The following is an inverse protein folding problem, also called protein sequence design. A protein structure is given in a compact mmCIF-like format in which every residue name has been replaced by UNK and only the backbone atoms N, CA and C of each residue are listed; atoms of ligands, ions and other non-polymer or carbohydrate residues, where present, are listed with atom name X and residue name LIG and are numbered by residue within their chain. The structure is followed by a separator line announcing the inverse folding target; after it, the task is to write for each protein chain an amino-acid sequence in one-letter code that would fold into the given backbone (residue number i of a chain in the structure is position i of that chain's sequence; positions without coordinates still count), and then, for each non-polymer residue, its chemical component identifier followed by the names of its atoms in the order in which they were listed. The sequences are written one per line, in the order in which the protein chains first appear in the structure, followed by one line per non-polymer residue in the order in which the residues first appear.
data_IF_011343094410
#
_entry.id   IF_011343094410
#
_cell.length_a   1.000
_cell.length_b   1.000
_cell.length_c   1.000
_cell.angle_alpha   90.00
_cell.angle_beta   90.00
_cell.angle_gamma   90.00
#
_symmetry.space_group_name_H-M   'P 1'
#
loop_
_entity.id
_entity.type
_entity.pdbx_description
1 polymer ?
#
# COMPACT_ATOMS: atom_id res chain seq x y z
N UNK A 1 13.28 17.55 -5.70
CA UNK A 1 12.06 17.20 -6.25
C UNK A 1 12.43 15.63 -5.54
N UNK A 2 11.30 15.51 -4.66
CA UNK A 2 11.02 14.00 -3.88
C UNK A 2 10.75 13.07 -4.12
N UNK A 3 10.38 11.84 -3.97
CA UNK A 3 9.73 10.72 -4.66
C UNK A 3 8.54 10.23 -4.02
N UNK A 4 7.57 9.87 -4.76
CA UNK A 4 6.40 9.03 -4.26
C UNK A 4 6.46 7.75 -5.13
N UNK A 5 7.09 6.81 -4.07
CA UNK A 5 6.77 5.22 -4.56
C UNK A 5 5.40 4.37 -4.20
N UNK A 6 4.93 3.78 -5.73
CA UNK A 6 3.63 3.30 -5.29
C UNK A 6 4.29 1.15 -5.66
N UNK A 7 3.48 0.68 -4.30
CA UNK A 7 4.18 -0.83 -4.72
C UNK A 7 2.84 -1.23 -5.17
N UNK A 8 3.41 -2.02 -6.25
CA UNK A 8 2.04 -2.76 -6.88
C UNK A 8 1.74 -4.27 -6.72
N UNK A 9 0.96 -5.23 -6.05
CA UNK A 9 0.91 -6.32 -6.04
C UNK A 9 -0.42 -6.84 -4.96
N UNK A 10 0.02 -8.06 -5.14
CA UNK A 10 -1.38 -8.70 -4.32
C UNK A 10 -0.28 -8.90 -2.99
N UNK A 11 -1.60 -9.04 -1.94
CA UNK A 11 -1.36 -9.35 -0.17
C UNK A 11 -0.36 -11.16 -0.63
N UNK A 12 0.70 -10.70 0.17
CA UNK A 12 1.88 -11.49 0.96
C UNK A 12 3.05 -11.88 -0.73
N UNK A 13 2.89 -10.41 -1.43
CA UNK A 13 3.69 -10.74 -2.46
C UNK A 13 5.34 -9.90 -2.55
N UNK A 14 5.16 -9.86 -1.25
CA UNK A 14 7.04 -8.92 -0.51
C UNK A 14 7.32 -7.42 -0.61
N UNK A 15 5.87 -6.77 -0.45
CA UNK A 15 5.72 -5.11 -0.85
C UNK A 15 6.27 -4.81 0.93
N UNK A 16 5.53 -5.08 1.80
CA UNK A 16 6.08 -4.54 3.40
C UNK A 16 7.67 -5.33 3.80
N UNK A 17 8.21 -6.33 3.46
CA UNK A 17 9.43 -6.42 3.53
C UNK A 17 10.01 -5.76 2.47
N UNK A 18 9.80 -5.30 1.55
CA UNK A 18 10.73 -4.78 0.09
C UNK A 18 10.93 -3.39 0.86
N UNK A 19 9.87 -2.72 1.22
CA UNK A 19 9.78 -1.24 1.97
C UNK A 19 10.70 -1.01 2.79
N UNK A 20 10.73 -2.33 4.44
CA UNK A 20 11.29 -2.04 5.23
C UNK A 20 13.07 -2.43 4.61
N UNK A 21 12.86 -2.78 4.12
CA UNK A 21 14.81 -3.26 3.75
C UNK A 21 14.90 -1.68 2.82
N UNK A 22 14.28 -1.03 1.68
CA UNK A 22 14.62 0.15 1.12
C UNK A 22 14.69 1.27 2.05
N UNK A 23 13.98 1.38 3.51
CA UNK A 23 14.10 2.68 3.74
C UNK A 23 15.09 2.24 4.98
N UNK A 24 15.66 0.90 4.99
CA UNK A 24 16.98 0.90 5.93
C UNK A 24 18.30 0.94 5.13
N UNK A 25 17.98 1.06 3.56
CA UNK A 25 19.06 1.35 3.19
C UNK A 25 19.45 2.60 2.41
N UNK A 26 18.20 3.11 3.08
CA UNK A 26 17.71 4.73 2.04
C UNK A 26 17.21 5.78 2.64
N UNK A 27 17.86 6.15 3.78
CA UNK A 27 17.38 7.02 4.77
C UNK A 27 16.72 8.46 4.32
N UNK A 28 15.71 8.80 5.27
CA UNK A 28 15.04 10.31 4.32
C UNK A 28 13.73 9.72 3.59
N UNK A 29 13.21 8.09 3.41
CA UNK A 29 11.87 7.68 3.28
C UNK A 29 11.21 7.22 4.07
N UNK A 30 10.18 6.91 4.27
CA UNK A 30 8.86 6.62 4.86
C UNK A 30 8.02 6.08 4.76
N UNK A 31 8.02 4.79 5.41
CA UNK A 31 6.69 4.01 4.51
C UNK A 31 5.80 4.31 5.21
N UNK A 32 4.63 4.57 4.40
CA UNK A 32 2.37 4.61 4.87
C UNK A 32 2.44 3.69 3.96
N UNK A 33 1.23 2.73 4.48
CA UNK A 33 0.23 1.74 4.71
C UNK A 33 -0.63 1.95 5.20
N UNK A 34 -2.10 1.39 4.38
CA UNK A 34 -3.27 1.71 4.89
C UNK A 34 -3.70 0.65 6.25
N UNK A 35 -2.84 -0.55 6.02
CA UNK A 35 -2.83 -1.57 7.32
C UNK A 35 -2.48 -0.72 8.39
N UNK A 36 -1.73 -0.26 8.43
CA UNK A 36 -1.41 0.79 9.75
C UNK A 36 -2.20 1.34 10.67
N UNK A 37 -3.03 2.19 9.44
CA UNK A 37 -3.94 3.12 9.22
C UNK A 37 -5.28 2.39 10.18
N UNK A 38 -5.59 1.26 9.43
CA UNK A 38 -6.56 0.37 9.83
C UNK A 38 -6.58 -0.04 11.58
N UNK A 39 -5.30 -0.36 11.41
CA UNK A 39 -5.00 -0.85 13.30
C UNK A 39 -5.31 0.11 14.19
N UNK A 40 -4.72 1.34 13.63
CA UNK A 40 -5.13 2.53 14.72
C UNK A 40 -6.12 2.98 14.93
N UNK A 41 -7.01 3.26 13.94
CA UNK A 41 -8.48 3.74 14.06
C UNK A 41 -9.77 2.12 14.52
N UNK A 42 -8.81 0.62 14.34
CA UNK A 42 -9.88 -0.34 14.61
C UNK A 42 -10.61 -0.19 16.89
N UNK A 43 -11.97 -0.76 16.03
CA UNK A 43 -12.47 -0.19 17.26
C UNK A 43 -12.57 -1.67 18.47
N UNK A 44 -12.91 -1.20 19.67
CA UNK A 44 -12.25 -2.09 20.82
C UNK A 44 -13.20 -3.86 20.63
N UNK A 45 -14.43 -3.45 19.68
CA UNK A 45 -14.97 -4.79 19.18
C UNK A 45 -14.24 -5.16 18.18
N UNK A 46 -13.53 -4.54 17.52
CA UNK A 46 -12.79 -5.32 16.00
C UNK A 46 -11.48 -5.52 16.57
N UNK A 47 -11.13 -5.86 17.78
CA UNK A 47 -9.54 -6.35 17.94
C UNK A 47 -8.54 -7.57 17.10
N UNK A 48 -9.77 -8.68 16.73
CA UNK A 48 -8.94 -9.73 16.22
C UNK A 48 -9.17 -9.63 14.67
N UNK A 49 -10.57 -8.38 13.99
CA UNK A 49 -10.59 -8.46 12.91
C UNK A 49 -11.06 -6.69 12.29
N UNK A 50 -10.49 -6.54 11.84
CA UNK A 50 -10.99 -4.91 10.92
C UNK A 50 -12.07 -5.12 10.49
N UNK A 51 -13.34 -4.50 10.17
CA UNK A 51 -14.49 -4.30 10.06
C UNK A 51 -14.16 -3.21 8.89
N UNK A 52 -14.53 -3.52 7.40
CA UNK A 52 -14.25 -2.64 6.63
C UNK A 52 -15.88 -1.64 6.26
N UNK A 53 -15.64 -0.46 6.62
CA UNK A 53 -16.50 0.36 5.95
C UNK A 53 -16.24 1.59 5.56
N UNK A 54 -17.22 2.07 4.65
CA UNK A 54 -16.62 3.21 3.82
C UNK A 54 -15.92 4.37 4.66
N UNK A 55 -17.16 4.74 5.87
CA UNK A 55 -16.66 5.60 6.62
C UNK A 55 -15.43 5.34 7.25
N UNK A 56 -15.13 4.35 7.61
CA UNK A 56 -13.24 3.77 8.28
C UNK A 56 -12.30 3.94 7.35
N UNK A 57 -12.74 3.52 5.92
CA UNK A 57 -11.88 3.31 4.88
C UNK A 57 -11.48 5.13 4.63
N UNK A 58 -12.45 6.30 4.20
CA UNK A 58 -12.37 6.80 4.11
C UNK A 58 -11.71 7.49 5.15
N UNK A 59 -11.28 7.83 5.66
CA UNK A 59 -10.25 7.81 7.46
C UNK A 59 -9.17 7.81 7.13
N UNK A 60 -9.12 6.21 6.70
CA UNK A 60 -7.71 5.83 6.43
C UNK A 60 -7.01 6.40 5.29
N UNK A 61 -7.77 6.95 4.24
CA UNK A 61 -7.84 7.50 2.95
C UNK A 61 -7.03 8.80 3.05
N UNK A 62 -7.54 9.40 4.45
CA UNK A 62 -7.58 11.33 4.82
C UNK A 62 -6.07 11.15 5.47
N UNK A 63 -6.11 10.32 6.62
CA UNK A 63 -4.78 9.84 7.14
C UNK A 63 -3.84 9.77 6.58
N UNK A 64 -3.57 8.68 5.32
CA UNK A 64 -2.74 8.46 4.80
C UNK A 64 -2.13 9.65 3.68
N UNK A 65 -3.05 9.86 3.02
CA UNK A 65 -2.94 11.67 2.47
C UNK A 65 -2.18 12.56 2.81
N UNK A 66 -2.64 12.28 4.13
CA UNK A 66 -2.39 14.12 5.39
C UNK A 66 -0.71 13.60 5.71
N UNK A 67 -0.52 12.02 6.16
CA UNK A 67 0.68 12.32 6.78
C UNK A 67 1.82 12.09 5.40
N UNK A 68 1.45 11.65 4.59
CA UNK A 68 2.05 11.96 3.40
C UNK A 68 2.85 13.28 3.07
N UNK A 69 1.46 14.04 3.00
CA UNK A 69 1.87 15.59 2.90
C UNK A 69 2.78 16.16 3.87
N UNK A 70 2.45 15.96 5.31
CA UNK A 70 3.54 16.40 6.21
C UNK A 70 4.92 15.80 5.90
N UNK A 71 5.17 14.62 5.78
CA UNK A 71 6.62 14.15 5.40
C UNK A 71 7.21 14.83 4.50
N UNK A 72 6.73 14.92 2.99
CA UNK A 72 6.83 15.87 1.99
C UNK A 72 7.48 17.10 1.98
N UNK A 73 6.84 17.86 3.31
CA UNK A 73 6.73 18.79 3.83
C UNK A 73 8.41 19.37 4.37
N UNK A 74 9.14 18.37 4.63
CA UNK A 74 9.91 18.38 5.77
C UNK A 74 11.56 18.06 4.42
N UNK A 75 11.83 19.60 5.15
CA UNK A 75 13.63 19.61 4.17
C UNK A 75 14.21 18.08 4.00
N UNK A 76 14.29 18.03 5.13
CA UNK A 76 15.37 16.15 5.32
C UNK A 76 14.59 14.99 4.32
N UNK A 77 13.80 15.09 4.03
CA UNK A 77 12.69 14.16 3.98
C UNK A 77 13.59 13.92 2.09
N UNK A 78 13.09 12.71 1.92
CA UNK A 78 13.85 12.38 0.46
C UNK A 78 12.29 11.81 -0.55
N UNK A 79 11.36 11.30 0.30
CA UNK A 79 10.34 10.71 -0.32
C UNK A 79 9.34 9.35 0.97
N UNK A 80 8.33 9.23 0.09
CA UNK A 80 7.38 8.14 1.16
C UNK A 80 7.35 6.99 0.03
N UNK A 81 7.18 5.84 0.62
CA UNK A 81 6.66 4.22 -0.11
C UNK A 81 5.48 4.07 0.07
N UNK A 82 4.84 3.98 -0.56
CA UNK A 82 2.88 3.79 -0.34
C UNK A 82 2.92 2.12 -0.78
N UNK A 83 3.58 1.17 0.42
CA UNK A 83 3.35 -0.15 0.60
C UNK A 83 2.15 -0.76 0.54
N UNK A 84 1.32 -0.48 -0.29
CA UNK A 84 -0.26 -0.87 -0.34
C UNK A 84 -0.36 -1.72 -1.64
N UNK A 85 -1.51 -2.72 -2.12
CA UNK A 85 -1.48 -3.10 -3.33
C UNK A 85 -1.44 -2.26 -4.32
N UNK A 86 -2.05 -1.25 -4.29
CA UNK A 86 -2.64 0.02 -4.96
C UNK A 86 -2.63 -0.28 -6.90
N UNK A 87 -3.75 -1.52 -6.66
CA UNK A 87 -3.81 -2.58 -7.84
C UNK A 87 -5.37 -1.29 -8.39
N UNK A 88 -6.28 -0.95 -7.75
CA UNK A 88 -7.08 -0.50 -8.48
C UNK A 88 -6.65 1.06 -8.86
N UNK A 89 -6.84 1.59 -10.27
CA UNK A 89 -6.80 2.44 -11.13
C UNK A 89 -6.83 3.59 -10.80
N UNK A 90 -8.25 3.87 -9.87
CA UNK A 90 -8.57 4.89 -9.51
C UNK A 90 -7.56 6.06 -7.74
N UNK A 91 -6.99 4.90 -7.15
CA UNK A 91 -6.46 5.13 -6.53
C UNK A 91 -5.04 5.50 -6.95
N UNK A 92 -4.36 4.73 -7.80
CA UNK A 92 -3.11 5.43 -8.42
C UNK A 92 -3.45 6.38 -9.18
N UNK A 93 -4.29 6.79 -9.89
CA UNK A 93 -4.61 7.96 -10.51
C UNK A 93 -4.49 9.02 -9.35
N UNK A 94 -5.44 8.60 -8.19
CA UNK A 94 -5.34 9.87 -7.37
C UNK A 94 -3.22 9.97 -6.32
N UNK A 95 -2.74 9.28 -6.26
CA UNK A 95 -0.90 9.37 -5.96
C UNK A 95 -0.45 10.10 -6.62
N UNK A 96 -0.97 9.74 -8.38
CA UNK A 96 -0.12 10.57 -9.45
C UNK A 96 -0.77 12.08 -9.54
N UNK A 97 -2.22 12.14 -9.34
CA UNK A 97 -2.62 14.04 -9.29
C UNK A 97 -1.43 14.39 -7.87
N UNK A 98 -1.68 13.58 -7.24
CA UNK A 98 -0.96 14.11 -5.87
C UNK A 98 0.78 14.22 -6.07
N UNK A 99 1.19 13.56 -6.44
CA UNK A 99 2.38 13.86 -6.80
C UNK A 99 2.33 15.00 -7.80
N UNK A 100 1.79 15.35 -8.96
CA UNK A 100 1.59 16.36 -9.76
C UNK A 100 1.62 17.39 -9.07
N UNK A 101 0.64 17.89 -8.29
CA UNK A 101 0.16 18.69 -7.55
C UNK A 101 1.62 19.53 -6.33
N UNK A 102 2.04 18.84 -5.99
CA UNK A 102 3.31 18.87 -4.95
C UNK A 102 4.43 18.96 -5.78
N UNK A 103 4.83 18.77 -7.12
CA UNK A 103 5.95 19.23 -8.15
C UNK A 103 6.92 18.06 -7.87
N UNK A 104 6.30 16.64 -7.44
CA UNK A 104 7.24 15.44 -7.25
C UNK A 104 7.34 14.37 -7.75
N UNK A 105 8.01 13.68 -7.89
CA UNK A 105 8.22 12.56 -8.85
C UNK A 105 7.86 11.01 -8.05
N UNK A 106 6.68 10.30 -8.89
CA UNK A 106 6.02 9.51 -9.03
C UNK A 106 6.85 7.85 -9.43
N UNK A 107 7.23 6.57 -8.82
CA UNK A 107 7.62 5.85 -9.20
C UNK A 107 7.06 4.67 -8.84
N UNK A 108 6.81 3.62 -9.57
CA UNK A 108 5.97 2.48 -9.15
C UNK A 108 7.24 0.93 -8.91
N UNK A 109 7.01 0.42 -8.31
CA UNK A 109 7.55 -1.01 -7.80
C UNK A 109 6.51 -2.50 -7.80
N UNK A 110 6.85 -2.96 -8.85
CA UNK A 110 5.71 -3.91 -9.46
C UNK A 110 6.10 -5.06 -8.62
N UNK A 111 5.31 -5.90 -8.43
CA UNK A 111 5.69 -7.47 -7.54
C UNK A 111 4.78 -8.24 -8.05
N UNK A 112 4.94 -8.96 -9.32
CA UNK A 112 4.69 -10.06 -9.65
C UNK A 112 5.35 -11.33 -9.38
N UNK A 113 4.42 -11.80 -8.49
CA UNK A 113 3.69 -13.15 -8.14
C UNK A 113 3.30 -14.04 -8.57
N UNK A 114 3.60 -15.82 -8.93
CA UNK A 114 2.49 -16.21 -9.11
C UNK A 114 1.80 -16.68 -8.37
N UNK A 115 0.40 -17.30 -9.00
CA UNK A 115 -0.71 -17.31 -8.51
C UNK A 115 -0.55 -18.42 -7.08
N UNK A 116 0.20 -19.79 -7.73
CA UNK A 116 0.31 -20.13 -6.71
C UNK A 116 1.69 -20.20 -5.23
N UNK A 117 2.47 -19.52 -5.52
CA UNK A 117 3.07 -18.74 -4.59
C UNK A 117 2.23 -17.86 -4.28
N UNK A 118 1.25 -17.36 -4.65
CA UNK A 118 0.29 -15.87 -3.35
C UNK A 118 -0.61 -16.91 -2.62
N UNK A 119 -0.88 -18.01 -3.35
CA UNK A 119 -1.99 -19.06 -2.61
C UNK A 119 -0.90 -19.85 -1.05
N UNK A 120 0.07 -19.80 -1.39
CA UNK A 120 1.35 -21.07 -0.13
C UNK A 120 1.51 -19.50 0.63
N UNK A 121 1.59 -18.48 0.39
CA UNK A 121 1.99 -17.65 1.31
C UNK A 121 1.00 -17.24 2.23
N UNK A 122 -0.07 -16.89 1.37
CA UNK A 122 -1.54 -16.67 1.78
C UNK A 122 -1.61 -17.09 2.99
N UNK A 123 -2.00 -18.34 3.17
CA UNK A 123 -2.21 -19.83 3.88
C UNK A 123 -1.44 -19.73 4.72
N UNK A 124 -0.38 -18.99 5.09
CA UNK A 124 0.85 -18.89 5.70
C UNK A 124 0.92 -17.26 7.26
N UNK A 125 -0.21 -16.92 6.37
CA UNK A 125 -0.69 -15.29 7.42
C UNK A 125 -1.19 -15.06 8.08
N UNK A 126 -1.61 -16.26 9.02
CA UNK A 126 -2.70 -16.27 10.11
C UNK A 126 -3.77 -15.21 9.83
N UNK A 127 -3.40 -14.40 10.58
CA UNK A 127 -4.80 -13.40 10.84
C UNK A 127 -5.06 -12.18 9.73
N UNK A 128 -3.46 -12.36 8.97
CA UNK A 128 -3.48 -11.52 7.63
C UNK A 128 -3.76 -12.30 6.52
N UNK A 129 -3.99 -12.90 6.71
CA UNK A 129 -4.27 -14.05 5.46
C UNK A 129 -6.09 -13.45 5.18
N UNK A 130 -6.15 -13.42 4.05
CA UNK A 130 -7.43 -12.67 2.92
C UNK A 130 -7.90 -14.03 2.31
N UNK A 131 -9.81 -14.21 1.94
CA UNK A 131 -10.17 -15.07 1.66
C UNK A 131 -10.00 -15.10 0.29
N UNK A 132 -10.02 -16.80 0.01
CA UNK A 132 -9.47 -16.78 -1.68
C UNK A 132 -9.92 -16.01 -2.51
N UNK A 133 -11.08 -16.12 -2.29
CA UNK A 133 -12.39 -15.14 -3.49
C UNK A 133 -11.89 -14.23 -3.72
N UNK A 134 -11.32 -12.91 -2.33
CA UNK A 134 -10.61 -11.51 -2.72
C UNK A 134 -9.40 -11.53 -3.28
N UNK A 135 -8.61 -12.25 -2.81
CA UNK A 135 -7.27 -12.67 -3.58
C UNK A 135 -6.85 -13.06 -5.18
N UNK A 136 -8.05 -14.23 -5.10
CA UNK A 136 -8.60 -14.18 -7.00
C UNK A 136 -8.86 -12.94 -7.74
N UNK A 137 -9.60 -12.40 -6.38
CA UNK A 137 -10.16 -10.89 -7.57
C UNK A 137 -8.81 -10.00 -7.61
N UNK A 138 -7.75 -9.75 -6.18
CA UNK A 138 -6.72 -8.79 -6.45
C UNK A 138 -5.70 -8.74 -7.52
N UNK A 139 -5.91 -10.35 -8.08
CA UNK A 139 -4.30 -11.74 -8.75
C UNK A 139 -5.13 -10.96 -10.10
N UNK A 140 -6.33 -11.12 -10.37
CA UNK A 140 -7.27 -10.74 -11.94
C UNK A 140 -6.79 -9.20 -11.72
N UNK A 141 -7.21 -8.85 -11.19
CA UNK A 141 -6.36 -6.76 -10.77
C UNK A 141 -5.08 -6.63 -11.65
N UNK A 142 -4.19 -7.82 -10.77
CA UNK A 142 -2.81 -7.60 -10.97
C UNK A 142 -2.33 -8.02 -12.78
N UNK A 143 -3.31 -8.84 -13.15
CA UNK A 143 -2.73 -9.12 -14.43
C UNK A 143 -3.50 -8.44 -15.32
N UNK A 144 -4.44 -7.96 -15.20
CA UNK A 144 -4.96 -6.68 -16.24
C UNK A 144 -4.36 -5.14 -15.88
N UNK A 145 -3.61 -5.12 -15.05
CA UNK A 145 -2.56 -4.00 -14.66
C UNK A 145 -1.35 -4.14 -15.63
N UNK A 146 -0.78 -5.69 -15.68
CA UNK A 146 0.36 -6.44 -16.68
C UNK A 146 0.01 -6.10 -18.01
N UNK A 147 -0.94 -6.06 -18.03
CA UNK A 147 -1.60 -6.03 -19.65
C UNK A 147 -1.75 -7.49 -19.95
N UNK A 148 -2.08 -8.36 -19.00
CA UNK A 148 -2.50 -10.08 -19.55
C UNK A 148 -3.76 -10.32 -19.80
#
# INVERSE_FOLDING_TARGET
MKKIILTIGCPGSGKSTWAREFIAKNPGFYNINRDDYRQSIMGHEERDEYKYTKKKEGIVTYMQHDVANMILCQDATKGVIVSDTNLNPERRKVWEEFAKELGHQIEYKVFDVPWTELVKRNSKRGTKAVPIDVLRSMYKSMREYLGL
#
